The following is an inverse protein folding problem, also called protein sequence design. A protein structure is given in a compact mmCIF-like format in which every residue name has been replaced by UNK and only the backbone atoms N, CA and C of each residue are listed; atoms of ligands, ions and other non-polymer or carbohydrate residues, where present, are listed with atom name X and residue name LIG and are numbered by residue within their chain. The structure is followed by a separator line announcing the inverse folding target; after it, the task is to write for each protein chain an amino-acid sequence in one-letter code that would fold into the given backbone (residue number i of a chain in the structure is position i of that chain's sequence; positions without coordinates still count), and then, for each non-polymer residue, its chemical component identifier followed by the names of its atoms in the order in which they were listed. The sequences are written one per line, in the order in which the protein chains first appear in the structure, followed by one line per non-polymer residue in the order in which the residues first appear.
data_IF_429655869657
#
_entry.id   IF_429655869657
#
_cell.length_a   1.000
_cell.length_b   1.000
_cell.length_c   1.000
_cell.angle_alpha   90.00
_cell.angle_beta   90.00
_cell.angle_gamma   90.00
#
_symmetry.space_group_name_H-M   'P 1'
#
loop_
_entity.id
_entity.type
_entity.pdbx_description
1 polymer ?
#
# COMPACT_ATOMS: atom_id res chain seq x y z
N UNK A 1 -30.94 50.27 1.12
CA UNK A 1 -31.21 49.02 1.20
C UNK A 1 -29.63 48.70 0.95
N UNK A 2 -28.96 48.03 2.43
CA UNK A 2 -27.91 48.18 2.63
C UNK A 2 -27.36 47.02 2.33
N UNK A 3 -26.40 46.44 1.52
CA UNK A 3 -25.87 45.09 1.69
C UNK A 3 -25.14 44.76 2.56
N UNK A 4 -25.11 44.11 3.29
CA UNK A 4 -24.11 43.51 4.53
C UNK A 4 -23.65 42.14 3.54
N UNK A 5 -22.84 42.16 2.91
CA UNK A 5 -21.65 41.09 3.09
C UNK A 5 -21.11 40.38 3.58
N UNK A 6 -21.45 39.68 4.63
CA UNK A 6 -20.79 38.68 5.59
C UNK A 6 -20.35 37.57 5.18
N UNK A 7 -18.85 38.04 4.70
CA UNK A 7 -17.88 36.70 4.47
C UNK A 7 -16.95 36.77 5.75
N UNK A 8 -17.66 35.36 6.36
CA UNK A 8 -16.78 34.65 7.97
C UNK A 8 -17.06 33.39 7.09
N UNK A 9 -15.32 32.64 6.43
CA UNK A 9 -14.77 32.21 7.61
C UNK A 9 -14.75 30.81 8.46
N UNK A 10 -14.55 29.92 7.58
CA UNK A 10 -14.14 28.57 8.52
C UNK A 10 -13.58 27.55 7.59
N UNK A 11 -12.59 27.84 6.79
CA UNK A 11 -12.02 26.86 6.54
C UNK A 11 -10.92 26.60 7.44
N UNK A 12 -10.98 25.24 8.07
CA UNK A 12 -10.03 24.64 9.10
C UNK A 12 -11.01 23.21 9.74
N UNK A 13 -11.08 22.12 8.97
CA UNK A 13 -11.29 20.83 9.74
C UNK A 13 -10.28 19.93 8.79
N UNK A 14 -9.65 19.69 9.82
CA UNK A 14 -8.82 18.33 9.73
C UNK A 14 -7.98 18.28 8.70
N UNK A 15 -6.46 19.20 8.39
CA UNK A 15 -5.67 18.57 8.05
C UNK A 15 -4.88 17.53 8.95
N UNK A 16 -4.94 17.28 10.30
CA UNK A 16 -4.82 15.87 11.14
C UNK A 16 -5.32 14.40 10.26
N UNK A 17 -6.13 14.57 9.36
CA UNK A 17 -6.13 12.64 8.99
C UNK A 17 -4.99 12.64 7.87
N UNK A 18 -4.50 13.15 7.62
CA UNK A 18 -3.46 12.33 6.67
C UNK A 18 -1.44 11.81 7.36
N UNK A 19 -1.31 12.55 8.31
CA UNK A 19 0.37 11.77 8.90
C UNK A 19 -0.60 10.51 9.99
N UNK A 20 -1.47 10.78 10.67
CA UNK A 20 -2.39 9.39 11.19
C UNK A 20 -2.41 8.00 10.24
N UNK A 21 -3.07 8.68 9.59
CA UNK A 21 -3.71 7.38 8.27
C UNK A 21 -2.62 6.84 7.53
N UNK A 22 -1.51 7.90 7.06
CA UNK A 22 0.01 7.09 6.37
C UNK A 22 0.16 5.89 6.94
N UNK A 23 0.83 6.39 8.46
CA UNK A 23 1.09 5.16 9.43
C UNK A 23 0.20 3.85 9.66
N UNK A 24 -0.99 4.23 10.29
CA UNK A 24 -1.88 3.10 9.95
C UNK A 24 -2.40 2.38 8.84
N UNK A 25 -2.18 2.81 8.13
CA UNK A 25 -2.17 2.35 6.79
C UNK A 25 -1.01 1.25 5.98
N UNK A 26 0.27 1.92 6.55
CA UNK A 26 1.79 1.15 5.75
C UNK A 26 1.38 0.06 7.26
N UNK A 27 1.33 -0.27 8.45
CA UNK A 27 0.94 -1.04 9.06
C UNK A 27 -0.10 -1.97 9.25
N UNK A 28 -1.33 -1.57 8.62
CA UNK A 28 -2.45 -2.51 8.28
C UNK A 28 -1.71 -3.38 6.84
N UNK A 29 -1.31 -2.78 6.04
CA UNK A 29 -0.74 -3.46 4.50
C UNK A 29 0.12 -4.30 5.07
N UNK A 30 1.31 -3.71 6.18
CA UNK A 30 2.33 -4.65 6.35
C UNK A 30 2.20 -5.83 6.95
N UNK A 31 1.10 -5.78 7.79
CA UNK A 31 0.20 -7.38 8.71
C UNK A 31 -0.42 -7.76 7.61
N UNK A 32 -1.16 -7.20 6.94
CA UNK A 32 -2.38 -7.93 6.01
C UNK A 32 -0.82 -9.08 4.57
N UNK A 33 -0.14 -8.55 4.53
CA UNK A 33 0.51 -9.04 3.47
C UNK A 33 1.94 -10.30 4.45
N UNK A 34 2.36 -9.84 5.56
CA UNK A 34 2.73 -10.76 6.52
C UNK A 34 1.94 -12.42 6.64
N UNK A 35 0.66 -11.95 7.22
CA UNK A 35 -0.20 -13.25 7.04
C UNK A 35 -0.45 -13.92 6.17
N UNK A 36 -0.19 -13.67 4.71
CA UNK A 36 -0.05 -14.35 3.80
C UNK A 36 0.85 -15.75 4.17
N UNK A 37 0.26 -17.18 3.39
CA UNK A 37 1.13 -18.19 3.83
C UNK A 37 2.46 -18.12 3.17
N UNK A 38 2.53 -17.38 1.57
CA UNK A 38 3.78 -17.69 1.45
C UNK A 38 4.49 -16.40 1.81
N UNK A 39 4.24 -15.11 2.29
CA UNK A 39 4.79 -14.05 2.64
C UNK A 39 5.32 -14.36 4.63
N UNK A 40 4.69 -15.60 5.56
CA UNK A 40 4.43 -15.97 6.80
C UNK A 40 6.39 -15.35 7.21
N UNK A 41 6.45 -15.90 8.18
CA UNK A 41 7.90 -15.27 9.08
C UNK A 41 8.92 -14.46 8.06
N UNK A 42 8.77 -13.89 6.97
CA UNK A 42 9.30 -13.13 6.58
C UNK A 42 9.09 -11.30 7.08
N UNK A 43 10.37 -10.82 7.19
CA UNK A 43 10.25 -9.39 8.13
C UNK A 43 10.15 -8.02 7.00
N UNK A 44 8.99 -8.25 6.65
CA UNK A 44 9.01 -7.37 5.41
C UNK A 44 8.36 -6.05 5.83
N UNK A 45 9.74 -5.23 6.08
CA UNK A 45 8.57 -3.59 6.39
C UNK A 45 8.49 -2.95 4.83
N UNK A 46 7.45 -1.87 4.58
CA UNK A 46 7.18 -1.97 3.52
C UNK A 46 7.76 -0.39 2.85
N UNK A 47 8.77 0.27 3.76
CA UNK A 47 9.66 0.98 3.69
C UNK A 47 10.80 1.02 2.91
N UNK A 48 11.63 -0.52 3.39
CA UNK A 48 13.01 -1.04 3.34
C UNK A 48 12.82 -2.14 2.69
N UNK A 49 11.25 -2.39 1.76
CA UNK A 49 10.73 -3.86 0.95
C UNK A 49 12.03 -4.05 -0.18
N UNK A 50 13.30 -4.69 0.06
CA UNK A 50 14.01 -4.96 -1.09
C UNK A 50 13.71 -6.77 -1.40
N UNK A 51 12.55 -6.90 -2.48
CA UNK A 51 12.54 -8.17 -3.02
C UNK A 51 13.77 -9.41 -3.76
N UNK A 52 14.88 -8.54 -3.81
CA UNK A 52 15.97 -9.14 -4.99
C UNK A 52 16.99 -9.30 -3.61
N UNK A 53 16.74 -8.96 -2.30
CA UNK A 53 17.97 -9.51 -1.26
C UNK A 53 17.52 -10.87 -0.60
N UNK A 54 15.88 -11.03 -1.52
CA UNK A 54 15.28 -12.89 -0.94
C UNK A 54 14.72 -13.27 -1.58
N UNK A 55 14.98 -14.51 -2.09
CA UNK A 55 14.22 -15.35 -2.97
C UNK A 55 12.39 -15.36 -2.88
N UNK A 56 12.53 -15.58 -1.39
CA UNK A 56 11.14 -15.87 0.06
C UNK A 56 10.43 -14.66 -0.36
N UNK A 57 11.06 -13.43 -0.59
CA UNK A 57 10.07 -12.48 -1.23
C UNK A 57 9.25 -12.41 -2.33
N UNK A 58 10.37 -12.84 -3.26
CA UNK A 58 9.79 -12.81 -4.27
C UNK A 58 8.39 -14.01 -4.69
N UNK A 59 8.83 -14.53 -4.03
CA UNK A 59 7.60 -16.26 -4.08
C UNK A 59 6.57 -15.52 -3.13
N UNK A 60 7.06 -14.71 -2.18
CA UNK A 60 5.58 -14.12 -1.28
C UNK A 60 4.86 -13.45 -2.49
N UNK A 61 5.73 -12.25 -3.33
CA UNK A 61 4.95 -11.01 -3.97
C UNK A 61 4.16 -11.81 -5.00
N UNK A 62 5.07 -13.05 -5.48
CA UNK A 62 3.81 -13.53 -6.90
C UNK A 62 2.88 -14.65 -6.34
N UNK A 63 2.61 -14.59 -5.02
CA UNK A 63 1.40 -15.18 -4.29
C UNK A 63 0.27 -14.18 -4.17
N UNK A 64 0.86 -12.97 -4.27
CA UNK A 64 0.27 -11.92 -3.15
C UNK A 64 -0.76 -10.81 -4.18
N UNK A 65 -0.04 -11.13 -5.98
CA UNK A 65 -0.62 -9.82 -6.77
C UNK A 65 -2.14 -10.00 -7.05
N UNK A 66 -3.19 -11.07 -6.42
CA UNK A 66 -4.31 -10.69 -6.68
C UNK A 66 -5.01 -9.51 -6.03
N UNK A 67 -3.62 -9.06 -5.08
CA UNK A 67 -4.38 -7.85 -3.96
C UNK A 67 -5.26 -7.94 -3.06
N UNK A 68 -6.29 -9.24 -2.86
CA UNK A 68 -7.02 -8.87 -1.77
C UNK A 68 -6.94 -9.29 -0.48
N UNK A 69 -5.61 -9.14 -0.43
CA UNK A 69 -5.03 -9.17 1.59
C UNK A 69 -5.29 -7.58 1.44
N UNK A 70 -5.46 -6.50 0.44
CA UNK A 70 -5.02 -4.85 0.68
C UNK A 70 -6.85 -4.79 1.43
N UNK A 71 -7.69 -5.65 0.84
CA UNK A 71 -9.48 -5.15 1.63
C UNK A 71 -9.17 -5.04 2.63
N UNK A 72 -8.97 -6.10 3.69
CA UNK A 72 -8.81 -6.01 4.78
C UNK A 72 -8.69 -4.55 5.61
N UNK A 73 -7.96 -3.41 4.64
CA UNK A 73 -7.02 -2.15 5.31
C UNK A 73 -7.95 -0.92 4.36
N UNK A 74 -9.65 -1.06 3.90
CA UNK A 74 -10.45 -0.44 3.49
C UNK A 74 -11.12 0.74 4.40
N UNK A 75 -10.77 0.62 5.32
CA UNK A 75 -11.54 1.06 6.73
C UNK A 75 -10.91 2.82 6.54
N UNK A 76 -11.50 3.38 7.45
CA UNK A 76 -11.46 5.03 7.21
C UNK A 76 -10.08 5.43 8.66
N UNK A 77 -10.43 4.46 9.59
CA UNK A 77 -9.42 4.06 10.21
C UNK A 77 -8.11 3.58 9.90
N UNK A 78 -7.76 3.30 8.71
CA UNK A 78 -6.97 2.53 8.43
C UNK A 78 -6.03 3.14 6.95
N UNK A 79 -6.53 2.60 5.78
CA UNK A 79 -6.20 3.33 4.39
C UNK A 79 -7.24 4.47 4.10
N UNK A 80 -8.75 3.71 4.43
CA UNK A 80 -9.78 4.39 3.45
C UNK A 80 -9.92 3.73 2.23
N UNK A 81 -11.05 4.78 1.55
CA UNK A 81 -11.02 4.00 0.33
C UNK A 81 -10.03 4.25 -0.96
N UNK A 82 -8.72 5.02 -0.41
CA UNK A 82 -7.47 5.55 -1.62
C UNK A 82 -7.01 4.14 -1.71
N UNK A 83 -7.11 3.36 -1.16
CA UNK A 83 -6.12 2.02 -0.99
C UNK A 83 -7.01 1.35 -2.22
N UNK A 84 -7.74 1.52 -2.93
CA UNK A 84 -8.59 0.97 -3.71
C UNK A 84 -8.10 0.85 -5.19
N UNK A 85 -7.39 2.54 -5.41
CA UNK A 85 -6.14 2.10 -6.54
C UNK A 85 -4.97 1.95 -6.27
N UNK A 86 -4.40 1.38 -4.87
CA UNK A 86 -3.14 0.86 -4.68
C UNK A 86 -3.33 -0.91 -5.39
N UNK A 87 -4.67 -0.86 -4.99
CA UNK A 87 -5.27 -2.62 -5.02
C UNK A 87 -5.18 -2.88 -6.89
N UNK A 88 -5.36 -2.33 -7.53
CA UNK A 88 -5.85 -2.09 -8.65
C UNK A 88 -4.16 -2.14 -9.25
N UNK A 89 -3.46 -1.32 -8.96
CA UNK A 89 -2.04 -0.84 -9.35
C UNK A 89 -1.20 -1.65 -9.10
N UNK A 90 -1.41 -2.98 -7.90
CA UNK A 90 -0.90 -3.05 -7.49
C UNK A 90 0.42 -4.33 -8.27
N UNK A 91 -0.51 -5.30 -8.86
CA UNK A 91 -0.06 -6.50 -9.65
C UNK A 91 1.24 -5.60 -10.71
N UNK A 92 0.99 -4.89 -11.08
CA UNK A 92 0.97 -4.11 -12.74
C UNK A 92 2.60 -3.18 -12.06
N UNK A 93 2.33 -2.57 -10.90
CA UNK A 93 3.52 -2.05 -10.33
C UNK A 93 4.81 -2.74 -9.54
N UNK A 94 4.64 -4.21 -9.09
CA UNK A 94 5.28 -4.83 -8.63
C UNK A 94 5.98 -6.09 -10.02
N UNK A 95 5.54 -5.71 -11.22
CA UNK A 95 5.88 -6.53 -12.26
C UNK A 95 6.83 -5.80 -13.50
N UNK A 96 6.81 -4.64 -13.40
CA UNK A 96 6.88 -2.95 -13.87
C UNK A 96 8.25 -2.93 -13.10
N UNK A 97 8.38 -3.21 -11.57
CA UNK A 97 9.68 -3.15 -11.04
C UNK A 97 10.46 -4.26 -10.97
N UNK A 98 10.13 -5.49 -11.73
CA UNK A 98 11.15 -6.01 -12.05
C UNK A 98 10.75 -7.49 -11.45
N UNK A 99 9.61 -7.72 -10.74
CA UNK A 99 9.15 -9.37 -10.31
C UNK A 99 9.05 -9.94 -11.43
N UNK A 100 9.56 -10.82 -11.68
CA UNK A 100 9.39 -12.60 -12.68
C UNK A 100 8.45 -13.15 -11.63
N UNK A 101 7.66 -13.97 -12.27
CA UNK A 101 6.59 -15.18 -11.72
C UNK A 101 6.77 -16.53 -12.43
N UNK A 102 7.30 -15.95 -14.06
CA UNK A 102 7.14 -17.18 -15.36
C UNK A 102 8.36 -17.63 -14.17
N UNK A 103 8.51 -19.60 -14.16
CA UNK A 103 9.13 -20.22 -13.57
C UNK A 103 9.64 -20.28 -12.29
N UNK A 104 11.24 -19.73 -11.65
CA UNK A 104 11.56 -19.53 -10.21
C UNK A 104 11.32 -18.28 -10.19
N UNK A 105 10.37 -17.59 -9.06
CA UNK A 105 9.92 -16.34 -8.64
C UNK A 105 11.42 -15.50 -8.63
N UNK A 106 11.77 -14.39 -9.18
CA UNK A 106 13.17 -13.75 -8.58
C UNK A 106 12.40 -11.96 -9.20
N UNK A 107 13.02 -11.61 -8.29
CA UNK A 107 13.13 -10.15 -8.62
C UNK A 107 14.63 -9.23 -8.91
N UNK A 108 14.69 -8.84 -10.26
CA UNK A 108 15.90 -7.89 -11.21
C UNK A 108 15.57 -6.86 -11.20
N UNK A 109 15.52 -5.69 -10.02
CA UNK A 109 15.53 -4.26 -9.52
C UNK A 109 15.80 -3.72 -11.60
N UNK A 110 14.81 -2.97 -11.86
CA UNK A 110 14.99 -2.98 -13.60
C UNK A 110 15.39 -1.23 -13.63
N UNK A 111 16.60 -0.71 -14.33
CA UNK A 111 16.69 0.72 -14.24
C UNK A 111 16.04 1.59 -14.30
N UNK A 112 15.25 2.14 -13.95
CA UNK A 112 14.45 3.39 -13.84
C UNK A 112 15.00 4.54 -14.42
#
# INVERSE_FOLDING_TARGET
MKFLLSLALLATATVVSAQNGAASCTICLQNAIMALPKCAGLNITMTDFDPSLNPAYSVCLCSSLDGAWVDGCSGADKCGQDILSFKKAFADNIKSAGLSCEGTPSFVKRPV
#
